data_IF_651512762318
#
_entry.id   IF_651512762318
#
_cell.length_a   1.000
_cell.length_b   1.000
_cell.length_c   1.000
_cell.angle_alpha   90.00
_cell.angle_beta   90.00
_cell.angle_gamma   90.00
#
_symmetry.space_group_name_H-M   'P 1'
#
loop_
_entity.id
_entity.type
_entity.pdbx_description
1 polymer ?
#
# COMPACT_ATOMS: atom_id res chain seq x y z
N UNK A 1 37.46 34.59 29.59
CA UNK A 1 38.62 33.13 28.98
C UNK A 1 38.45 31.88 29.55
N UNK A 2 38.06 31.12 29.00
CA UNK A 2 38.26 30.26 27.80
C UNK A 2 38.16 29.17 27.72
N UNK A 3 36.80 28.90 26.77
CA UNK A 3 36.28 27.40 25.86
C UNK A 3 37.33 26.42 25.68
N UNK A 4 37.75 25.70 26.36
CA UNK A 4 38.03 24.54 25.45
C UNK A 4 37.60 23.93 24.39
N UNK A 5 37.97 24.13 23.13
CA UNK A 5 37.40 23.76 22.08
C UNK A 5 38.24 22.13 22.11
N UNK A 6 37.81 21.10 22.00
CA UNK A 6 38.58 19.69 21.73
C UNK A 6 38.25 19.74 19.67
N UNK A 7 39.51 19.84 19.20
CA UNK A 7 39.82 19.47 17.87
C UNK A 7 40.36 17.97 17.60
N UNK A 8 39.25 17.24 17.31
CA UNK A 8 39.52 16.01 16.97
C UNK A 8 39.43 16.03 15.38
N UNK A 9 41.27 15.49 14.87
CA UNK A 9 41.55 15.79 13.52
C UNK A 9 41.02 14.28 12.74
N UNK A 10 40.63 14.03 12.03
CA UNK A 10 40.01 13.02 11.13
C UNK A 10 41.23 12.76 10.02
N UNK A 11 42.37 11.96 9.93
CA UNK A 11 43.34 11.64 9.14
C UNK A 11 42.80 10.78 8.26
N UNK A 12 42.43 11.21 7.26
CA UNK A 12 41.93 9.73 5.89
C UNK A 12 42.89 9.66 5.38
N UNK A 13 43.30 8.02 5.99
CA UNK A 13 44.62 7.23 4.87
C UNK A 13 44.09 6.35 3.39
N UNK A 14 44.00 6.68 2.49
CA UNK A 14 43.23 5.95 1.65
C UNK A 14 44.42 4.62 1.56
N UNK A 15 43.80 3.28 1.58
CA UNK A 15 44.96 2.09 0.97
C UNK A 15 43.38 1.37 0.06
N UNK A 16 43.83 0.85 -0.97
CA UNK A 16 42.89 0.06 -1.96
C UNK A 16 43.48 -1.27 -1.80
N UNK A 17 42.31 -2.21 -1.26
CA UNK A 17 42.70 -3.39 -0.54
C UNK A 17 41.14 -3.90 -1.03
N UNK A 18 41.01 -5.32 -1.67
CA UNK A 18 39.78 -6.11 -2.21
C UNK A 18 39.79 -7.24 -0.80
N UNK A 19 38.76 -6.57 0.34
CA UNK A 19 38.07 -7.24 0.66
C UNK A 19 37.40 -6.38 1.75
N UNK A 20 36.33 -6.13 1.19
CA UNK A 20 34.64 -5.32 2.22
C UNK A 20 34.17 -6.52 3.35
N UNK A 21 35.15 -7.07 4.04
CA UNK A 21 34.87 -7.75 5.70
C UNK A 21 34.56 -6.15 6.41
N UNK A 22 33.86 -5.46 6.30
CA UNK A 22 33.31 -4.34 7.63
C UNK A 22 33.10 -4.98 8.86
N UNK A 23 34.27 -5.17 9.94
CA UNK A 23 33.52 -5.95 10.82
C UNK A 23 32.98 -4.85 11.91
N UNK A 24 31.55 -4.64 11.61
CA UNK A 24 30.69 -3.99 12.86
C UNK A 24 31.14 -4.59 13.48
N UNK A 25 31.85 -3.80 14.52
CA UNK A 25 32.13 -4.79 16.41
C UNK A 25 30.87 -3.66 16.70
N UNK A 26 29.74 -4.71 17.05
CA UNK A 26 28.11 -3.80 18.12
C UNK A 26 28.49 -4.95 19.31
N UNK A 27 28.27 -3.96 20.71
CA UNK A 27 28.17 -4.62 21.62
C UNK A 27 27.22 -5.37 21.77
N UNK A 28 26.28 -5.54 20.52
CA UNK A 28 24.70 -6.09 20.38
C UNK A 28 25.07 -7.53 20.23
N UNK A 29 24.68 -8.65 20.90
CA UNK A 29 24.66 -10.15 20.87
C UNK A 29 24.07 -10.17 19.64
N UNK A 30 24.76 -11.31 18.62
CA UNK A 30 24.89 -12.13 17.50
C UNK A 30 23.42 -12.22 17.41
N UNK A 31 22.54 -13.04 18.94
CA UNK A 31 21.54 -13.62 18.75
C UNK A 31 20.32 -12.52 18.63
N UNK A 32 20.78 -11.10 19.46
CA UNK A 32 19.78 -10.31 19.09
C UNK A 32 19.97 -9.62 17.71
N UNK A 33 21.04 -9.26 16.86
CA UNK A 33 20.83 -9.00 15.73
C UNK A 33 20.13 -9.93 14.51
N UNK A 34 20.79 -11.24 14.88
CA UNK A 34 20.23 -12.31 14.16
C UNK A 34 18.06 -12.53 14.11
N UNK A 35 17.92 -12.16 15.51
CA UNK A 35 15.97 -11.62 15.92
C UNK A 35 15.92 -10.66 15.14
N UNK A 36 16.80 -9.38 15.20
CA UNK A 36 16.00 -8.32 14.37
C UNK A 36 15.88 -8.34 12.90
N UNK A 37 16.95 -8.99 12.20
CA UNK A 37 16.82 -9.24 10.93
C UNK A 37 15.82 -11.13 10.47
N UNK A 38 15.24 -11.19 11.40
CA UNK A 38 14.48 -12.18 11.43
C UNK A 38 13.10 -11.59 11.57
N UNK A 39 12.75 -10.56 12.79
CA UNK A 39 11.97 -9.40 12.71
C UNK A 39 11.16 -8.82 11.35
N UNK A 40 12.73 -8.07 10.74
CA UNK A 40 12.66 -7.36 9.52
C UNK A 40 12.06 -8.37 8.74
N UNK A 41 12.20 -9.44 8.32
CA UNK A 41 12.32 -10.43 7.24
C UNK A 41 11.15 -11.11 7.66
N UNK A 42 10.29 -11.16 8.81
CA UNK A 42 8.70 -11.72 8.67
C UNK A 42 8.00 -11.23 8.35
N UNK A 43 7.71 -10.86 6.92
CA UNK A 43 7.02 -10.77 6.22
C UNK A 43 5.24 -11.19 6.62
N UNK A 44 4.16 -10.47 7.06
CA UNK A 44 3.25 -10.90 7.56
C UNK A 44 2.68 -12.00 6.41
N UNK A 45 2.78 -13.22 7.01
CA UNK A 45 2.34 -14.34 6.12
C UNK A 45 0.80 -13.84 5.60
N UNK A 46 0.32 -13.90 4.40
CA UNK A 46 -0.71 -13.51 4.10
C UNK A 46 -1.45 -14.90 4.43
N UNK A 47 -2.95 -14.70 4.85
CA UNK A 47 -3.72 -15.18 4.60
C UNK A 47 -3.89 -16.09 2.90
N UNK A 48 -3.57 -17.53 3.46
CA UNK A 48 -4.58 -17.86 1.95
C UNK A 48 -5.37 -17.70 0.65
N UNK A 49 -6.09 -17.60 0.41
CA UNK A 49 -6.74 -17.07 -0.77
C UNK A 49 -8.27 -17.68 -0.51
N UNK A 50 -8.35 -18.95 0.31
CA UNK A 50 -9.42 -19.54 0.03
C UNK A 50 -10.11 -19.08 1.91
N UNK A 51 -9.09 -19.08 2.58
CA UNK A 51 -9.32 -17.90 3.99
C UNK A 51 -9.68 -16.70 4.28
N UNK A 52 -9.40 -15.93 2.81
CA UNK A 52 -9.43 -14.37 2.79
C UNK A 52 -11.29 -14.09 2.63
N UNK A 53 -11.55 -13.17 3.55
CA UNK A 53 -12.83 -12.72 3.41
C UNK A 53 -12.69 -11.87 2.17
N UNK A 54 -13.94 -11.44 1.55
CA UNK A 54 -14.17 -10.71 0.26
C UNK A 54 -13.76 -9.73 -0.31
N UNK A 55 -13.65 -8.96 1.49
CA UNK A 55 -12.47 -7.29 1.44
C UNK A 55 -11.22 -7.31 1.28
N UNK A 56 -10.69 -8.51 1.78
CA UNK A 56 -9.40 -8.72 1.54
C UNK A 56 -8.78 -9.25 0.49
N UNK A 57 -9.92 -10.42 -0.59
CA UNK A 57 -9.68 -10.69 -1.76
C UNK A 57 -9.75 -9.58 -2.88
N UNK A 58 -10.33 -8.35 -2.58
CA UNK A 58 -10.89 -7.48 -3.20
C UNK A 58 -9.12 -6.50 -3.17
N UNK A 59 -8.78 -6.43 -1.45
CA UNK A 59 -7.86 -5.41 -1.78
C UNK A 59 -6.75 -6.17 -2.57
N UNK A 60 -6.68 -7.26 -2.30
CA UNK A 60 -5.26 -8.03 -3.44
C UNK A 60 -5.21 -7.84 -4.50
N UNK A 61 -6.52 -7.99 -5.77
CA UNK A 61 -6.94 -7.54 -6.48
C UNK A 61 -6.63 -6.55 -6.87
N UNK A 62 -7.15 -5.13 -6.35
CA UNK A 62 -6.83 -4.10 -6.42
C UNK A 62 -4.87 -4.10 -6.44
N UNK A 63 -4.51 -3.92 -5.42
CA UNK A 63 -3.11 -3.95 -5.29
C UNK A 63 -2.36 -4.79 -6.17
N UNK A 64 -2.90 -5.63 -6.79
CA UNK A 64 -2.23 -6.78 -8.05
C UNK A 64 -2.71 -5.99 -9.31
N UNK A 65 -3.52 -5.35 -9.07
CA UNK A 65 -4.04 -5.05 -10.63
C UNK A 65 -3.61 -3.50 -10.83
N UNK A 66 -3.50 -2.86 -9.78
CA UNK A 66 -2.61 -1.28 -9.88
C UNK A 66 -1.30 -1.61 -10.73
N UNK A 67 -0.79 -2.44 -10.65
CA UNK A 67 1.07 -2.33 -10.93
C UNK A 67 1.01 -2.57 -12.50
N UNK A 68 0.37 -3.86 -13.12
CA UNK A 68 0.30 -3.75 -14.61
C UNK A 68 -0.21 -2.00 -14.65
N UNK A 69 -1.22 -1.44 -14.55
CA UNK A 69 -1.48 -0.29 -15.08
C UNK A 69 -0.63 0.44 -15.12
N UNK A 70 0.10 0.73 -13.79
CA UNK A 70 1.27 1.95 -13.91
C UNK A 70 2.64 1.21 -14.33
N UNK A 71 2.95 0.07 -14.78
CA UNK A 71 3.70 -0.01 -15.67
C UNK A 71 3.46 0.18 -17.15
N UNK A 72 1.97 -0.21 -17.54
CA UNK A 72 2.20 0.17 -18.97
C UNK A 72 1.93 1.51 -19.30
N UNK A 73 1.57 2.54 -18.26
CA UNK A 73 1.78 3.98 -18.62
C UNK A 73 3.39 4.19 -18.44
N UNK A 74 4.30 3.82 -17.42
CA UNK A 74 5.65 4.09 -17.47
C UNK A 74 6.19 3.33 -18.67
N UNK A 75 6.15 2.57 -19.04
CA UNK A 75 6.38 2.04 -20.95
C UNK A 75 6.15 2.55 -21.84
N UNK A 76 4.79 2.62 -21.88
CA UNK A 76 4.31 3.20 -23.12
C UNK A 76 4.22 4.61 -23.07
N UNK A 77 4.41 5.51 -22.09
CA UNK A 77 5.48 6.77 -22.59
C UNK A 77 6.72 6.86 -23.09
N UNK A 78 7.58 5.90 -22.77
CA UNK A 78 8.98 5.45 -23.58
C UNK A 78 8.90 4.81 -24.47
N UNK A 79 7.89 4.03 -25.11
CA UNK A 79 8.23 3.64 -26.36
C UNK A 79 7.08 4.42 -27.57
N UNK A 80 6.07 5.25 -27.00
CA UNK A 80 5.08 5.49 -27.82
C UNK A 80 5.32 6.64 -28.30
N UNK A 81 6.03 7.52 -27.21
CA UNK A 81 6.16 9.01 -27.15
C UNK A 81 5.48 9.81 -25.99
N UNK A 82 4.52 10.82 -27.07
CA UNK A 82 3.91 11.32 -27.12
C UNK A 82 2.23 10.69 -27.05
N UNK A 83 2.11 9.37 -27.86
CA UNK A 83 0.63 8.79 -27.99
C UNK A 83 0.56 8.23 -26.63
N UNK A 84 -0.82 8.56 -25.79
CA UNK A 84 -0.97 7.74 -25.08
C UNK A 84 -1.40 6.42 -24.63
N UNK A 85 -1.16 5.72 -23.98
CA UNK A 85 -1.07 3.90 -23.61
C UNK A 85 -2.11 3.56 -22.62
N UNK A 86 -2.99 3.48 -23.10
CA UNK A 86 -4.21 3.03 -21.76
C UNK A 86 -4.62 1.49 -21.91
N UNK A 87 -4.16 0.89 -20.78
CA UNK A 87 -4.56 -0.31 -20.56
C UNK A 87 -6.37 -0.09 -19.57
N UNK A 88 -7.01 -0.67 -20.42
CA UNK A 88 -8.25 -1.02 -20.82
C UNK A 88 -9.04 -1.98 -19.67
N UNK A 89 -8.18 -2.69 -19.85
CA UNK A 89 -8.97 -3.93 -18.46
C UNK A 89 -7.41 -5.25 -18.61
N UNK A 90 -7.35 -5.97 -17.57
CA UNK A 90 -7.07 -6.97 -17.18
C UNK A 90 -7.66 -8.25 -16.43
N UNK A 91 -7.56 -9.51 -16.99
CA UNK A 91 -7.67 -10.84 -16.60
C UNK A 91 -6.91 -11.77 -16.58
N UNK A 92 -6.97 -12.47 -15.15
CA UNK A 92 -6.18 -13.06 -14.61
C UNK A 92 -6.77 -14.41 -13.93
N UNK A 93 -6.03 -15.62 -13.49
CA UNK A 93 -6.25 -16.49 -12.67
C UNK A 93 -5.56 -16.39 -11.18
N UNK A 94 -6.18 -16.68 -10.29
CA UNK A 94 -5.18 -17.79 -9.35
C UNK A 94 -5.89 -19.18 -8.42
N UNK A 95 -4.91 -19.87 -8.77
CA UNK A 95 -6.03 -20.95 -7.85
C UNK A 95 -7.34 -21.36 -8.53
N UNK A 96 -7.29 -20.98 -9.72
CA UNK A 96 -8.60 -21.49 -10.54
C UNK A 96 -10.22 -20.22 -9.55
N UNK A 97 -9.07 -18.90 -9.14
CA UNK A 97 -10.38 -17.83 -8.83
C UNK A 97 -10.11 -16.91 -10.31
N UNK A 98 -10.63 -16.31 -11.14
CA UNK A 98 -11.03 -15.84 -12.40
C UNK A 98 -11.31 -13.91 -11.64
N UNK A 99 -10.13 -13.44 -11.81
CA UNK A 99 -10.20 -12.15 -11.61
C UNK A 99 -10.21 -10.96 -12.71
N UNK A 100 -11.50 -10.42 -12.76
CA UNK A 100 -11.32 -9.38 -14.05
C UNK A 100 -10.82 -7.74 -13.38
N UNK A 101 -10.35 -7.14 -13.81
CA UNK A 101 -10.73 -5.42 -13.81
C UNK A 101 -10.33 -4.49 -14.50
N UNK A 102 -11.71 -3.78 -15.02
CA UNK A 102 -11.91 -3.57 -16.01
C UNK A 102 -11.62 -1.53 -15.29
N UNK A 103 -10.64 -1.16 -15.99
CA UNK A 103 -10.09 0.53 -15.84
C UNK A 103 -10.80 1.59 -16.21
N UNK A 104 -11.71 1.34 -17.16
CA UNK A 104 -12.45 2.32 -17.97
C UNK A 104 -13.62 2.25 -16.97
N UNK A 105 -13.91 1.14 -16.30
CA UNK A 105 -15.49 1.16 -15.55
C UNK A 105 -15.35 2.46 -14.60
N UNK A 106 -14.81 3.37 -14.83
CA UNK A 106 -14.63 4.45 -13.18
C UNK A 106 -14.81 5.51 -13.62
N UNK A 107 -15.99 6.05 -13.45
CA UNK A 107 -16.22 7.44 -12.98
C UNK A 107 -17.38 7.03 -11.76
N UNK A 108 -18.80 6.24 -12.64
CA UNK A 108 -19.73 6.11 -11.64
C UNK A 108 -19.32 5.44 -9.59
N UNK A 109 -18.75 4.52 -10.33
CA UNK A 109 -18.12 3.30 -9.14
C UNK A 109 -17.48 4.11 -8.21
N UNK A 110 -16.01 5.28 -8.08
CA UNK A 110 -15.72 5.90 -7.56
C UNK A 110 -16.05 7.05 -7.31
N UNK A 111 -17.35 7.49 -7.89
CA UNK A 111 -18.35 8.80 -7.17
C UNK A 111 -19.06 7.83 -5.72
N UNK A 112 -19.40 6.69 -6.29
CA UNK A 112 -20.27 5.62 -4.67
C UNK A 112 -19.42 5.11 -3.56
N UNK A 113 -18.47 4.81 -4.00
CA UNK A 113 -17.60 4.21 -2.83
C UNK A 113 -16.77 5.58 -2.00
N UNK A 114 -16.74 6.97 -2.81
CA UNK A 114 -16.38 8.12 -1.82
C UNK A 114 -17.43 8.89 -1.33
N UNK A 115 -18.87 8.90 -2.08
CA UNK A 115 -20.10 9.07 -1.52
C UNK A 115 -20.33 8.00 -0.30
N UNK A 116 -19.83 6.64 -0.03
CA UNK A 116 -19.64 5.72 1.34
C UNK A 116 -18.94 5.63 1.88
N UNK A 117 -17.95 6.19 1.54
CA UNK A 117 -16.55 7.10 2.45
C UNK A 117 -17.55 7.75 3.94
N UNK A 118 -18.00 9.14 2.56
CA UNK A 118 -18.18 10.48 3.27
C UNK A 118 -19.51 9.85 3.90
N UNK A 119 -20.49 8.77 3.75
CA UNK A 119 -21.50 8.78 4.91
C UNK A 119 -20.59 7.87 6.19
N UNK A 120 -20.05 6.99 6.01
CA UNK A 120 -19.58 6.33 7.24
C UNK A 120 -18.72 7.49 8.06
N UNK A 121 -18.23 8.78 7.65
CA UNK A 121 -17.38 9.42 8.03
C UNK A 121 -18.93 10.47 8.98
N UNK A 122 -19.64 10.81 8.32
CA UNK A 122 -20.64 11.88 8.75
C UNK A 122 -21.40 11.03 10.04
N UNK A 123 -21.39 9.53 10.25
CA UNK A 123 -22.35 8.81 10.88
C UNK A 123 -21.32 8.99 11.71
N UNK A 124 -20.14 8.17 11.84
CA UNK A 124 -18.97 8.13 12.86
C UNK A 124 -19.10 9.39 13.73
N UNK A 125 -19.05 10.66 13.11
CA UNK A 125 -18.76 12.39 13.52
C UNK A 125 -20.27 12.60 14.54
N UNK A 126 -21.24 11.83 14.53
CA UNK A 126 -22.35 12.35 14.43
C UNK A 126 -23.35 13.32 14.06
N UNK A 127 -22.85 13.35 12.95
CA UNK A 127 -23.68 14.86 12.38
C UNK A 127 -23.97 14.70 11.22
N UNK A 128 -25.57 13.88 11.38
CA UNK A 128 -26.49 13.39 10.60
C UNK A 128 -27.48 13.55 11.23
N UNK A 129 -28.30 14.79 10.28
CA UNK A 129 -29.73 15.05 10.76
C UNK A 129 -30.85 14.03 11.07
N UNK A 130 -31.88 14.13 11.62
CA UNK A 130 -33.20 12.75 11.58
C UNK A 130 -33.39 12.70 9.90
N UNK A 131 -33.54 14.12 9.13
CA UNK A 131 -34.25 14.02 7.77
C UNK A 131 -32.86 13.62 7.33
N UNK A 132 -31.80 13.82 7.19
CA UNK A 132 -30.46 12.48 6.62
C UNK A 132 -30.60 11.44 6.67
N UNK A 133 -31.31 11.19 7.86
CA UNK A 133 -31.23 9.52 8.36
C UNK A 133 -32.42 9.10 8.05
N UNK A 134 -33.61 9.60 7.44
CA UNK A 134 -34.58 9.48 6.62
C UNK A 134 -34.88 8.82 5.51
N UNK A 135 -33.81 10.33 4.78
CA UNK A 135 -33.24 9.72 3.24
C UNK A 135 -32.47 8.40 3.01
N UNK A 136 -31.48 8.32 3.97
CA UNK A 136 -30.83 7.09 3.87
C UNK A 136 -32.01 5.84 4.16
N UNK A 137 -32.90 5.72 5.25
CA UNK A 137 -33.41 4.61 5.23
C UNK A 137 -34.26 4.36 4.39
N UNK A 138 -34.71 5.17 3.16
CA UNK A 138 -35.19 4.88 2.29
C UNK A 138 -34.31 4.67 0.66
N UNK A 139 -33.34 4.70 0.92
CA UNK A 139 -32.30 3.92 0.09
C UNK A 139 -31.90 2.74 0.49
N UNK A 140 -31.27 2.42 2.05
CA UNK A 140 -31.29 1.31 2.62
C UNK A 140 -32.70 0.70 3.46
N UNK A 141 -33.44 -0.28 2.62
CA UNK A 141 -34.13 -0.69 3.45
C UNK A 141 -34.11 -1.42 4.95
N UNK A 142 -32.91 -1.96 4.77
CA UNK A 142 -32.67 -2.59 6.12
C UNK A 142 -31.39 -1.84 7.52
N UNK A 143 -31.57 -0.29 6.63
CA UNK A 143 -31.33 0.40 8.30
C UNK A 143 -32.28 0.11 9.48
N UNK A 144 -31.85 -0.15 10.30
CA UNK A 144 -32.68 0.34 11.91
C UNK A 144 -33.22 1.29 11.81
N UNK A 145 -34.42 1.44 11.66
CA UNK A 145 -35.45 2.57 12.46
C UNK A 145 -35.49 2.98 13.91
N UNK A 146 -35.03 4.05 13.94
CA UNK A 146 -35.15 4.69 15.27
C UNK A 146 -36.97 4.67 15.91
#
# INVERSE_FOLDING_TARGET
MERRSYHNTVKQGRTYGTDFSEVVQSDVSSITVANEVLRRNKSPQLKPLELCNKSTIYKKQRKFGCKPKEQVQVEGAKIYSENQVVLKQISYNVNSMDFQIDYNRQKNNKEKEDILISLVQVIDQNHISHEGYRSLATIEPNLERE
#
